data_IF_978218479638
#
_entry.id   IF_978218479638
#
_cell.length_a   1.000
_cell.length_b   1.000
_cell.length_c   1.000
_cell.angle_alpha   90.00
_cell.angle_beta   90.00
_cell.angle_gamma   90.00
#
_symmetry.space_group_name_H-M   'P 1'
#
loop_
_entity.id
_entity.type
_entity.pdbx_description
1 polymer ?
#
# COMPACT_ATOMS: atom_id res chain seq x y z
N UNK A 1 -0.17 0.23 -27.63
CA UNK A 1 -0.31 -0.67 -25.89
C UNK A 1 -0.41 0.11 -24.85
N UNK A 2 -1.58 -0.16 -24.16
CA UNK A 2 -0.96 1.01 -22.77
C UNK A 2 -0.05 0.48 -22.00
N UNK A 3 0.77 1.64 -21.17
CA UNK A 3 1.91 0.76 -20.69
C UNK A 3 1.64 1.87 -19.17
N UNK A 4 2.08 0.45 -18.34
CA UNK A 4 1.31 1.42 -17.02
C UNK A 4 3.09 2.02 -16.31
N UNK A 5 2.88 2.55 -16.01
CA UNK A 5 4.14 3.58 -15.13
C UNK A 5 4.05 3.12 -13.86
N UNK A 6 4.57 1.86 -13.78
CA UNK A 6 4.42 0.72 -12.61
C UNK A 6 5.95 0.86 -11.89
N UNK A 7 6.63 0.67 -10.75
CA UNK A 7 7.79 0.23 -10.40
C UNK A 7 7.82 -0.84 -9.77
N UNK A 8 6.93 -1.85 -10.16
CA UNK A 8 7.08 -3.58 -9.27
C UNK A 8 6.82 -3.40 -7.73
N UNK A 9 6.28 -2.04 -7.25
CA UNK A 9 5.92 -1.98 -6.05
C UNK A 9 5.09 -3.16 -5.18
N UNK A 10 3.87 -3.05 -6.21
CA UNK A 10 2.79 -4.05 -5.85
C UNK A 10 2.36 -4.75 -6.97
N UNK A 11 2.12 -5.90 -6.70
CA UNK A 11 1.74 -7.03 -7.62
C UNK A 11 0.80 -7.19 -7.49
N UNK A 12 0.04 -6.41 -8.44
CA UNK A 12 -1.72 -6.40 -9.03
C UNK A 12 -2.41 -8.02 -8.99
N UNK A 13 -1.55 -8.84 -9.23
CA UNK A 13 -2.04 -10.21 -9.88
C UNK A 13 -2.18 -10.64 -8.30
N UNK A 14 -2.31 -10.18 -7.24
CA UNK A 14 -2.40 -10.81 -6.08
C UNK A 14 -3.87 -9.95 -5.95
N UNK A 15 -3.84 -8.90 -5.95
CA UNK A 15 -5.00 -7.85 -5.97
C UNK A 15 -6.51 -8.48 -6.85
N UNK A 16 -5.56 -9.10 -7.92
CA UNK A 16 -7.16 -9.44 -8.86
C UNK A 16 -7.62 -10.70 -8.50
N UNK A 17 -6.65 -12.00 -8.18
CA UNK A 17 -6.96 -13.11 -7.66
C UNK A 17 -7.68 -12.51 -5.99
N UNK A 18 -7.82 -11.95 -5.42
CA UNK A 18 -8.76 -11.45 -4.29
C UNK A 18 -10.38 -10.89 -4.68
N UNK A 19 -9.79 -10.10 -5.65
CA UNK A 19 -11.75 -9.95 -6.21
C UNK A 19 -11.99 -10.36 -7.32
N UNK A 20 -11.32 -12.02 -7.99
CA UNK A 20 -11.99 -12.55 -9.05
C UNK A 20 -12.00 -11.87 -10.00
N UNK A 21 -10.85 -10.41 -10.49
CA UNK A 21 -10.71 -9.93 -11.70
C UNK A 21 -11.86 -8.92 -12.00
N UNK A 22 -13.05 -8.69 -10.85
CA UNK A 22 -13.72 -7.63 -10.98
C UNK A 22 -12.94 -6.08 -10.82
N UNK A 23 -13.02 -5.40 -12.07
CA UNK A 23 -11.89 -4.14 -11.59
C UNK A 23 -12.85 -3.27 -10.67
N UNK A 24 -14.45 -3.38 -10.66
CA UNK A 24 -15.18 -2.14 -9.96
C UNK A 24 -14.55 -2.73 -8.44
N UNK A 25 -14.22 -3.60 -8.43
CA UNK A 25 -14.27 -4.40 -6.86
C UNK A 25 -12.32 -4.08 -6.46
N UNK A 26 -12.01 -4.07 -7.46
CA UNK A 26 -10.60 -3.62 -7.44
C UNK A 26 -10.21 -2.25 -7.23
N UNK A 27 -10.90 -1.46 -7.82
CA UNK A 27 -10.88 -0.19 -7.94
C UNK A 27 -11.74 0.35 -6.32
N UNK A 28 -12.42 -0.16 -5.83
CA UNK A 28 -13.10 0.07 -4.36
C UNK A 28 -12.27 0.11 -3.25
N UNK A 29 -11.10 -1.51 -3.34
CA UNK A 29 -10.43 -1.95 -2.61
C UNK A 29 -9.07 -0.89 -2.81
N UNK A 30 -8.15 -0.12 -3.73
CA UNK A 30 -7.43 0.58 -3.95
C UNK A 30 -7.99 2.07 -3.38
N UNK A 31 -9.55 2.58 -3.27
CA UNK A 31 -9.96 3.74 -3.14
C UNK A 31 -9.52 3.67 -1.82
N UNK A 32 -10.04 2.66 -0.90
CA UNK A 32 -10.08 2.33 0.67
C UNK A 32 -8.35 2.41 1.24
N UNK A 33 -7.53 1.56 0.30
CA UNK A 33 -6.41 1.85 0.56
C UNK A 33 -5.87 3.06 0.58
N UNK A 34 -6.09 3.88 -0.47
CA UNK A 34 -5.45 5.70 -0.32
C UNK A 34 -5.94 6.21 0.71
N UNK A 35 -6.94 5.93 0.75
CA UNK A 35 -8.18 6.80 2.06
C UNK A 35 -7.42 6.70 3.32
N UNK A 36 -7.21 5.30 3.46
CA UNK A 36 -6.63 4.74 4.94
C UNK A 36 -4.78 5.03 5.05
N UNK A 37 -4.62 4.95 3.83
CA UNK A 37 -2.71 5.68 3.95
C UNK A 37 -2.98 7.14 4.47
N UNK A 38 -3.54 7.94 3.74
CA UNK A 38 -3.27 9.56 4.46
C UNK A 38 -3.60 9.49 6.40
N UNK A 39 -4.43 8.70 6.80
CA UNK A 39 -4.31 8.26 8.08
C UNK A 39 -3.27 8.00 8.75
N UNK A 40 -2.73 6.55 8.21
CA UNK A 40 -1.72 6.26 8.73
C UNK A 40 0.02 6.28 8.68
N UNK A 41 -0.28 7.58 7.59
CA UNK A 41 1.09 8.48 7.69
C UNK A 41 1.34 9.50 8.44
N UNK A 42 0.10 9.74 9.28
CA UNK A 42 0.11 10.62 10.45
C UNK A 42 0.80 9.52 11.78
N UNK A 43 0.50 8.38 11.30
CA UNK A 43 0.91 7.41 12.43
C UNK A 43 2.14 7.20 12.63
N UNK A 44 3.53 6.57 11.76
CA UNK A 44 4.24 6.42 11.22
C UNK A 44 5.46 7.42 12.21
N UNK A 45 5.13 7.56 13.35
CA UNK A 45 6.04 8.25 14.03
C UNK A 45 6.15 7.71 15.57
N UNK A 46 7.37 7.46 15.87
CA UNK A 46 7.73 6.77 17.55
C UNK A 46 6.95 7.78 18.99
N UNK A 47 6.43 9.71 18.63
CA UNK A 47 5.95 10.06 19.47
C UNK A 47 4.46 9.91 19.43
N UNK A 48 4.10 8.95 18.54
CA UNK A 48 2.61 8.26 18.29
C UNK A 48 2.59 7.02 19.15
N UNK A 49 1.65 7.07 20.11
CA UNK A 49 1.33 5.78 21.00
C UNK A 49 0.67 4.79 20.04
N UNK A 50 0.05 5.06 19.06
CA UNK A 50 -0.35 3.60 18.32
C UNK A 50 0.65 3.42 17.19
N UNK A 51 1.86 3.77 17.04
CA UNK A 51 2.66 4.08 15.68
C UNK A 51 2.76 2.50 15.52
N UNK A 52 3.10 1.24 16.73
CA UNK A 52 3.11 0.16 16.17
C UNK A 52 2.14 -0.58 15.61
N UNK A 53 0.86 -0.48 16.57
CA UNK A 53 -0.27 -0.78 15.44
C UNK A 53 -1.00 -0.48 14.77
N UNK A 54 -0.67 0.65 13.92
CA UNK A 54 -0.87 1.56 12.35
C UNK A 54 0.23 0.82 11.83
N UNK A 55 1.19 0.39 12.14
CA UNK A 55 2.41 -0.51 10.55
C UNK A 55 2.14 -1.85 11.10
N UNK A 56 1.40 -2.50 11.90
CA UNK A 56 0.91 -3.80 11.99
C UNK A 56 -0.36 -4.02 10.92
N UNK A 57 -1.29 -2.83 10.83
CA UNK A 57 -2.81 -2.41 9.92
C UNK A 57 -2.04 -2.40 8.98
N UNK A 58 -0.94 -1.76 8.48
CA UNK A 58 -0.45 -1.14 7.31
C UNK A 58 0.13 -2.52 6.29
N UNK A 59 0.92 -3.27 7.15
CA UNK A 59 1.74 -5.10 6.56
C UNK A 59 0.14 -5.51 6.20
N UNK A 60 -0.94 -5.52 7.38
CA UNK A 60 -1.97 -6.32 6.91
C UNK A 60 -2.67 -6.01 5.59
N UNK A 61 -3.27 -4.52 5.45
CA UNK A 61 -3.05 -4.04 3.97
C UNK A 61 -2.39 -3.61 2.96
N UNK A 62 -1.67 -4.06 2.95
CA UNK A 62 -0.31 -4.06 1.96
C UNK A 62 -0.02 -5.59 1.64
N UNK A 63 -0.01 -6.42 2.70
CA UNK A 63 -0.14 -8.06 1.50
C UNK A 63 -1.26 -8.22 1.00
N UNK A 64 -2.42 -7.90 1.65
CA UNK A 64 -3.69 -8.02 0.47
C UNK A 64 -3.92 -7.43 -0.94
N UNK A 65 -3.18 -6.07 -1.06
CA UNK A 65 -3.00 -5.78 -2.67
C UNK A 65 -2.05 -5.95 -3.49
N UNK A 66 -0.77 -7.19 -2.54
CA UNK A 66 0.32 -7.50 -3.08
C UNK A 66 1.56 -6.11 -3.09
N UNK A 67 1.53 -5.65 -2.43
CA UNK A 67 2.26 -4.33 -2.10
C UNK A 67 3.54 -5.26 -0.97
N UNK A 68 4.56 -6.26 -1.46
CA UNK A 68 5.15 -6.70 -0.73
C UNK A 68 6.28 -6.06 0.19
N UNK A 69 6.94 -5.25 -0.83
CA UNK A 69 8.30 -4.30 0.00
C UNK A 69 7.29 -3.65 1.00
N UNK A 70 6.10 -2.90 0.91
CA UNK A 70 5.76 -2.28 2.31
C UNK A 70 5.32 -3.14 3.08
N UNK A 71 4.88 -4.59 2.74
CA UNK A 71 4.48 -5.39 3.62
C UNK A 71 5.51 -5.74 5.02
N UNK A 72 6.80 -5.78 3.87
CA UNK A 72 8.37 -6.57 4.35
C UNK A 72 8.56 -5.39 5.47
N UNK A 73 8.71 -4.01 4.89
CA UNK A 73 9.26 -2.61 5.32
C UNK A 73 8.12 -2.69 6.69
N UNK A 74 6.85 -2.83 6.86
CA UNK A 74 6.29 -2.71 7.84
C UNK A 74 6.44 -3.93 9.07
N UNK A 75 7.27 -5.59 8.34
CA UNK A 75 7.59 -6.01 9.08
C UNK A 75 8.56 -5.90 10.62
N UNK A 76 9.41 -5.36 9.82
CA UNK A 76 11.00 -4.77 10.67
C UNK A 76 10.61 -3.89 11.03
N UNK A 77 10.15 -3.24 10.80
CA UNK A 77 9.61 -2.29 11.79
C UNK A 77 8.94 -2.41 13.00
N UNK A 78 7.83 -3.03 13.07
CA UNK A 78 6.62 -3.98 13.93
C UNK A 78 7.87 -4.74 15.13
N UNK A 79 9.26 -5.09 14.61
CA UNK A 79 9.60 -6.21 15.40
C UNK A 79 10.37 -5.46 16.07
N UNK A 80 10.87 -3.98 15.81
CA UNK A 80 11.92 -2.97 16.29
C UNK A 80 11.78 -2.81 17.85
N UNK A 81 12.65 -2.26 18.13
CA UNK A 81 12.55 -1.53 19.59
C UNK A 81 12.57 -0.44 19.44
N UNK A 82 11.57 0.29 20.08
CA UNK A 82 11.08 1.93 20.02
C UNK A 82 12.70 2.78 19.90
N UNK A 83 13.99 2.21 20.01
CA UNK A 83 14.63 3.18 20.14
C UNK A 83 15.07 3.16 18.55
N UNK A 84 15.02 1.86 18.46
CA UNK A 84 15.79 1.40 16.40
C UNK A 84 14.76 1.72 15.92
N UNK A 85 13.45 2.25 16.25
CA UNK A 85 12.21 1.99 14.98
C UNK A 85 12.39 3.65 14.05
N UNK A 86 12.95 4.60 14.40
CA UNK A 86 12.52 5.73 13.96
C UNK A 86 12.79 5.57 11.97
N UNK A 87 14.48 5.06 11.66
CA UNK A 87 14.76 5.11 10.39
C UNK A 87 13.95 3.76 9.60
N UNK A 88 13.38 2.91 10.27
CA UNK A 88 13.14 1.90 9.77
C UNK A 88 11.24 2.26 9.75
N UNK A 89 10.68 3.22 10.70
CA UNK A 89 9.35 3.99 10.06
C UNK A 89 9.60 4.98 8.86
N UNK A 90 10.48 5.69 8.96
CA UNK A 90 10.93 6.34 7.44
C UNK A 90 11.03 5.16 5.85
N UNK A 91 11.83 4.20 6.32
CA UNK A 91 11.50 3.40 4.92
C UNK A 91 10.06 2.30 5.09
N UNK A 92 9.33 2.20 5.41
CA UNK A 92 7.85 2.43 5.95
C UNK A 92 6.86 3.55 4.86
N UNK A 93 7.67 4.69 5.06
CA UNK A 93 6.56 6.11 4.54
C UNK A 93 7.54 5.84 3.45
N UNK A 94 8.65 5.67 3.36
CA UNK A 94 9.06 5.88 1.48
C UNK A 94 8.64 4.60 0.41
N UNK A 95 8.06 3.52 1.10
CA UNK A 95 7.71 2.20 0.70
C UNK A 95 6.35 2.53 0.36
N UNK A 96 5.20 2.93 1.48
CA UNK A 96 3.89 3.28 1.09
C UNK A 96 4.11 4.41 -0.11
N UNK A 97 4.69 5.26 0.06
CA UNK A 97 4.86 6.68 -2.03
C UNK A 97 4.71 5.93 -2.33
N UNK A 98 5.67 4.98 -2.78
CA UNK A 98 5.73 3.78 -3.68
C UNK A 98 4.69 3.13 -3.93
N UNK A 99 4.39 2.56 -2.98
CA UNK A 99 3.10 1.75 -3.35
C UNK A 99 1.78 2.74 -3.98
N UNK A 100 1.85 3.53 -3.18
CA UNK A 100 0.43 4.59 -3.91
C UNK A 100 0.78 5.28 -4.98
N UNK A 101 1.87 5.53 -5.45
CA UNK A 101 2.22 5.55 -6.68
C UNK A 101 1.53 4.63 -7.95
N UNK A 102 2.19 3.51 -7.28
CA UNK A 102 1.47 2.65 -8.61
C UNK A 102 -0.03 1.90 -8.44
N UNK A 103 -0.68 2.16 -7.19
CA UNK A 103 -1.69 2.27 -7.08
C UNK A 103 -2.41 3.17 -7.95
N UNK A 104 -2.17 4.64 -7.90
CA UNK A 104 -2.69 5.53 -8.88
C UNK A 104 -2.57 5.39 -10.27
N UNK A 105 -1.08 4.43 -10.66
CA UNK A 105 -0.93 4.65 -12.04
C UNK A 105 -2.09 2.95 -12.42
N UNK A 106 -2.19 2.13 -11.59
CA UNK A 106 -3.29 0.98 -11.92
C UNK A 106 -4.69 1.73 -11.54
N UNK A 107 -5.32 2.45 -11.25
CA UNK A 107 -6.56 2.97 -10.91
C UNK A 107 -6.54 3.93 -12.59
N UNK A 108 -5.45 4.14 -12.71
CA UNK A 108 -5.72 5.30 -13.69
C UNK A 108 -6.08 4.00 -15.37
N UNK A 109 -5.58 2.75 -15.27
CA UNK A 109 -5.97 1.95 -16.22
C UNK A 109 -6.81 1.46 -16.13
N UNK A 110 -7.55 1.26 -14.66
CA UNK A 110 -8.71 0.62 -14.42
C UNK A 110 -9.89 1.49 -15.13
N UNK A 111 -9.62 3.37 -14.67
CA UNK A 111 -10.26 3.88 -15.21
C UNK A 111 -10.72 3.95 -17.05
N UNK A 112 -9.78 3.54 -18.06
CA UNK A 112 -9.44 3.82 -18.91
C UNK A 112 -9.90 2.30 -19.47
N UNK A 113 -9.78 1.26 -18.80
CA UNK A 113 -10.66 -0.22 -19.17
C UNK A 113 -12.38 0.14 -19.34
N UNK A 114 -12.52 0.63 -18.31
CA UNK A 114 -13.84 0.91 -17.82
C UNK A 114 -14.76 2.16 -19.48
N UNK A 115 -13.55 2.75 -20.01
CA UNK A 115 -14.37 3.86 -21.10
C UNK A 115 -14.45 3.15 -21.76
N UNK A 116 -13.94 1.82 -22.65
CA UNK A 116 -13.45 1.02 -23.45
C UNK A 116 -14.71 0.17 -23.47
N UNK A 117 -15.11 -0.03 -22.94
CA UNK A 117 -16.65 -0.66 -22.15
C UNK A 117 -16.65 -2.07 -21.98
#
# INVERSE_FOLDING_TARGET
>A
MARRDLSGAVDFAVLERMTGGDDAVSEEVLELFVQQAAMWSQMLDVREEGWRDAVHTIRGAAAGIGAGELAQACATAEAADRAAAPPLLERVRDALDTALADVAAYRHELMLRGLRG
#
